data_IF_224551258045
#
_entry.id   IF_224551258045
#
_cell.length_a   1.000
_cell.length_b   1.000
_cell.length_c   1.000
_cell.angle_alpha   90.00
_cell.angle_beta   90.00
_cell.angle_gamma   90.00
#
_symmetry.space_group_name_H-M   'P 1'
#
loop_
_entity.id
_entity.type
_entity.pdbx_description
1 polymer ?
#
# COMPACT_ATOMS: atom_id res chain seq x y z
N UNK A 1 21.73 0.56 10.13
CA UNK A 1 21.86 -0.17 9.06
C UNK A 1 20.55 -1.27 8.75
N UNK A 2 20.23 -1.71 9.77
CA UNK A 2 19.04 -2.25 9.46
C UNK A 2 17.52 -2.03 10.01
N UNK A 3 17.27 -0.48 9.38
CA UNK A 3 15.53 0.12 9.44
C UNK A 3 14.52 -0.29 8.36
N UNK A 4 15.57 -0.73 7.45
CA UNK A 4 14.29 -1.48 6.22
C UNK A 4 13.95 -2.81 6.81
N UNK A 5 14.89 -3.49 7.07
CA UNK A 5 14.16 -4.87 7.94
C UNK A 5 13.47 -4.84 8.52
N UNK A 6 14.00 -3.79 10.19
CA UNK A 6 12.42 -3.72 10.70
C UNK A 6 11.34 -3.34 10.25
N UNK A 7 11.33 -2.29 9.43
CA UNK A 7 10.00 -1.67 8.79
C UNK A 7 9.25 -3.10 7.84
N UNK A 8 10.23 -3.98 7.39
CA UNK A 8 9.56 -4.87 6.66
C UNK A 8 8.82 -6.10 7.54
N UNK A 9 9.59 -6.17 8.61
CA UNK A 9 9.30 -7.24 9.64
C UNK A 9 7.77 -6.59 10.67
N UNK A 10 7.68 -4.84 10.43
CA UNK A 10 6.66 -4.66 11.72
C UNK A 10 5.83 -4.59 10.65
N UNK A 11 5.58 -4.19 9.25
CA UNK A 11 4.43 -4.21 8.61
C UNK A 11 3.84 -5.57 8.42
N UNK A 12 4.75 -6.89 8.53
CA UNK A 12 4.34 -8.02 8.46
C UNK A 12 3.78 -8.86 9.60
N UNK A 13 4.51 -8.23 11.04
CA UNK A 13 4.14 -9.35 12.43
C UNK A 13 2.67 -9.46 12.29
N UNK A 14 1.78 -8.80 12.23
CA UNK A 14 0.20 -9.00 12.40
C UNK A 14 -0.57 -10.44 10.99
N UNK A 15 0.52 -10.25 10.47
CA UNK A 15 -0.41 -11.29 9.37
C UNK A 15 0.80 -12.40 9.49
N UNK A 16 -0.73 -13.50 9.45
CA UNK A 16 -0.14 -15.58 9.82
C UNK A 16 0.22 -15.49 8.03
N UNK A 17 1.02 -16.79 7.98
CA UNK A 17 1.50 -17.31 6.91
C UNK A 17 0.54 -17.24 5.67
N UNK A 18 -1.15 -17.96 5.71
CA UNK A 18 -1.75 -18.47 5.45
C UNK A 18 -3.08 -17.10 4.77
N UNK A 19 -2.79 -15.97 5.46
CA UNK A 19 -3.57 -14.36 5.52
C UNK A 19 -3.41 -14.39 4.13
N UNK A 20 -1.72 -14.66 3.30
CA UNK A 20 -1.75 -13.84 2.49
C UNK A 20 -0.86 -14.58 1.16
N UNK A 21 -1.55 -14.63 0.14
CA UNK A 21 -1.10 -15.51 -1.19
C UNK A 21 0.25 -14.23 -2.35
N UNK A 22 -0.50 -12.98 -2.42
CA UNK A 22 0.22 -12.11 -3.02
C UNK A 22 0.28 -11.01 -2.26
N UNK A 23 1.48 -10.50 -2.93
CA UNK A 23 1.82 -9.07 -2.67
C UNK A 23 1.41 -8.24 -3.51
N UNK A 24 0.48 -7.21 -3.23
CA UNK A 24 0.87 -6.12 -4.50
C UNK A 24 1.16 -4.47 -4.28
N UNK A 25 2.41 -4.40 -4.85
CA UNK A 25 2.93 -2.64 -4.52
C UNK A 25 2.12 -1.67 -5.78
N UNK A 26 1.85 -0.38 -4.95
CA UNK A 26 1.65 0.84 -5.88
C UNK A 26 2.54 1.59 -6.00
N UNK A 27 2.96 2.04 -7.83
CA UNK A 27 3.83 2.69 -8.28
C UNK A 27 4.30 4.19 -7.53
N UNK A 28 5.43 3.98 -7.31
CA UNK A 28 6.39 3.41 -7.28
C UNK A 28 7.13 2.48 -6.14
N UNK A 29 6.93 3.82 -4.75
CA UNK A 29 7.44 3.58 -3.81
C UNK A 29 6.84 2.44 -3.14
N UNK A 30 5.89 1.57 -3.37
CA UNK A 30 5.25 0.56 -2.96
C UNK A 30 5.79 -0.46 -3.53
N UNK A 31 6.29 -0.28 -4.97
CA UNK A 31 7.34 -1.52 -5.25
C UNK A 31 8.35 -2.17 -4.64
N UNK A 32 9.31 -1.15 -4.40
CA UNK A 32 10.35 -1.41 -3.00
C UNK A 32 9.94 -2.28 -1.70
N UNK A 33 8.91 -1.54 -1.45
CA UNK A 33 8.17 -2.05 -0.06
C UNK A 33 7.52 -3.51 -0.29
N UNK A 34 6.85 -3.20 -1.52
CA UNK A 34 5.51 -4.70 -1.35
C UNK A 34 7.21 -5.78 -1.94
N UNK A 35 8.05 -5.47 -2.99
CA UNK A 35 8.31 -6.05 -3.17
C UNK A 35 9.62 -7.51 -2.04
N UNK A 36 10.04 -6.64 -0.98
CA UNK A 36 10.83 -6.82 0.29
C UNK A 36 10.09 -7.43 0.62
N UNK A 37 8.47 -6.98 0.86
CA UNK A 37 7.32 -8.37 2.02
C UNK A 37 7.72 -9.40 1.02
N UNK A 38 7.35 -8.98 -0.28
CA UNK A 38 7.03 -10.23 -0.72
C UNK A 38 8.09 -11.34 -0.89
N UNK A 39 9.19 -10.87 -0.44
CA UNK A 39 10.61 -11.58 -0.10
C UNK A 39 10.41 -12.30 1.10
N UNK A 40 10.07 -11.81 1.91
CA UNK A 40 10.05 -11.49 3.55
C UNK A 40 9.02 -13.10 3.74
N UNK A 41 7.82 -12.56 3.35
CA UNK A 41 6.73 -13.82 3.33
C UNK A 41 6.67 -14.83 2.30
N UNK A 42 7.51 -15.05 1.30
CA UNK A 42 8.02 -16.02 0.40
C UNK A 42 6.78 -15.84 -0.68
N UNK A 43 6.34 -14.97 -1.02
CA UNK A 43 5.05 -14.96 -1.64
C UNK A 43 5.19 -14.23 -2.78
N UNK A 44 4.45 -14.34 -3.97
CA UNK A 44 4.23 -13.07 -4.94
C UNK A 44 4.40 -11.96 -4.96
N UNK A 45 4.38 -11.62 -6.28
CA UNK A 45 4.40 -9.89 -6.17
C UNK A 45 3.91 -9.54 -7.55
N UNK A 46 3.02 -8.44 -7.37
CA UNK A 46 2.20 -7.88 -8.68
C UNK A 46 2.93 -6.26 -8.41
N UNK A 47 2.62 -5.92 -9.39
CA UNK A 47 2.81 -4.30 -9.61
C UNK A 47 1.04 -3.53 -9.99
N UNK A 48 0.94 -2.90 -9.69
CA UNK A 48 -0.31 -1.60 -9.40
C UNK A 48 0.74 -0.63 -10.21
N UNK A 49 0.29 -0.35 -11.39
CA UNK A 49 1.04 0.70 -12.06
C UNK A 49 0.21 1.67 -12.42
N UNK A 50 0.87 3.10 -12.34
CA UNK A 50 0.09 4.49 -13.29
C UNK A 50 0.06 4.10 -14.51
N UNK A 51 -1.36 4.31 -14.88
CA UNK A 51 -2.18 4.09 -16.32
C UNK A 51 -1.18 4.21 -17.43
N UNK A 52 -0.82 3.31 -17.87
CA UNK A 52 -0.45 3.27 -19.83
C UNK A 52 1.17 2.83 -19.48
N UNK A 53 1.68 2.36 -18.57
CA UNK A 53 2.76 2.16 -18.41
C UNK A 53 2.84 0.25 -18.64
N UNK A 54 1.71 -0.64 -18.67
CA UNK A 54 2.08 -1.85 -18.69
C UNK A 54 1.81 -1.86 -20.13
N UNK A 55 2.41 -2.67 -21.11
CA UNK A 55 2.31 -3.37 -22.61
C UNK A 55 1.49 -4.29 -23.07
N UNK A 56 0.60 -4.90 -22.20
CA UNK A 56 -0.81 -5.90 -21.90
C UNK A 56 -2.31 -5.40 -21.74
N UNK A 57 -3.12 -6.02 -21.35
CA UNK A 57 -4.69 -5.86 -21.41
C UNK A 57 -4.43 -5.19 -19.83
N UNK A 58 -4.96 -4.67 -19.55
CA UNK A 58 -5.34 -3.70 -18.59
C UNK A 58 -6.93 -3.67 -17.87
N UNK A 59 -7.27 -4.06 -16.92
CA UNK A 59 -8.03 -3.17 -15.58
C UNK A 59 -7.78 -1.69 -15.36
N UNK A 60 -8.42 -1.18 -15.43
CA UNK A 60 -8.18 0.39 -14.70
C UNK A 60 -9.07 1.14 -13.71
N UNK A 61 -8.65 2.04 -12.92
CA UNK A 61 -9.47 2.36 -12.15
C UNK A 61 -8.98 4.17 -12.12
N UNK A 62 -9.94 5.02 -12.00
CA UNK A 62 -9.95 6.45 -11.93
C UNK A 62 -10.32 6.95 -10.41
N UNK A 63 -8.79 7.74 -10.07
CA UNK A 63 -8.81 8.49 -8.42
C UNK A 63 -8.90 9.84 -8.65
N UNK A 64 -8.64 10.82 -7.72
CA UNK A 64 -8.13 11.85 -7.35
C UNK A 64 -7.63 11.78 -6.24
N UNK A 65 -6.47 12.08 -6.48
CA UNK A 65 -4.98 12.62 -5.31
C UNK A 65 -5.00 14.11 -4.95
N UNK A 66 -4.41 14.46 -3.48
CA UNK A 66 -4.26 15.57 -3.04
C UNK A 66 -4.48 17.09 -4.01
N UNK A 67 -3.83 16.64 -5.27
CA UNK A 67 -3.33 17.40 -6.47
C UNK A 67 -5.24 17.90 -7.12
N UNK A 68 -6.40 16.82 -6.15
CA UNK A 68 -7.37 16.97 -6.96
C UNK A 68 -7.30 16.88 -8.62
N UNK A 69 -6.09 15.71 -9.01
CA UNK A 69 -6.24 16.06 -10.53
C UNK A 69 -6.79 14.37 -10.78
N UNK A 70 -7.79 14.29 -11.97
CA UNK A 70 -7.82 12.68 -12.19
C UNK A 70 -6.57 11.87 -12.08
N UNK A 71 -6.04 10.70 -12.03
CA UNK A 71 -4.89 9.88 -12.23
C UNK A 71 -5.82 8.54 -12.33
N UNK A 72 -5.09 7.29 -12.80
CA UNK A 72 -5.54 6.41 -13.48
C UNK A 72 -4.79 5.32 -13.14
N UNK A 73 -4.85 4.08 -12.23
CA UNK A 73 -4.21 2.65 -11.73
C UNK A 73 -4.33 1.92 -12.78
N UNK A 74 -3.75 1.32 -12.96
CA UNK A 74 -3.96 -0.01 -13.83
C UNK A 74 -3.69 -1.33 -12.98
N UNK A 75 -3.89 -2.59 -13.54
CA UNK A 75 -3.04 -3.98 -13.28
C UNK A 75 -3.51 -4.63 -14.60
N UNK A 76 -2.64 -5.68 -14.80
CA UNK A 76 -2.57 -6.52 -16.27
C UNK A 76 -4.19 -7.28 -15.81
N UNK A 77 -4.86 -7.74 -16.82
CA UNK A 77 -6.04 -8.44 -16.49
C UNK A 77 -5.07 -10.16 -16.27
N UNK A 78 -6.52 -10.63 -15.59
CA UNK A 78 -6.39 -12.00 -15.02
C UNK A 78 -4.85 -11.94 -14.66
N UNK A 79 -4.75 -10.58 -13.76
CA UNK A 79 -3.44 -10.73 -12.56
C UNK A 79 -3.38 -12.16 -11.56
N UNK A 80 -4.13 -12.37 -11.03
CA UNK A 80 -4.47 -13.67 -10.51
C UNK A 80 -5.73 -14.57 -10.66
N UNK A 81 -5.76 -15.35 -9.40
CA UNK A 81 -6.97 -16.29 -9.52
C UNK A 81 -8.29 -15.49 -8.40
N UNK A 82 -9.58 -15.81 -9.11
CA UNK A 82 -10.67 -15.28 -7.83
C UNK A 82 -10.16 -16.09 -6.90
N UNK A 83 -10.20 -15.06 -5.77
CA UNK A 83 -10.08 -15.37 -4.35
C UNK A 83 -8.94 -15.38 -3.75
N UNK A 84 -8.12 -14.91 -4.49
CA UNK A 84 -6.15 -14.53 -3.80
C UNK A 84 -6.65 -13.59 -3.46
N UNK A 85 -5.95 -13.79 -2.07
CA UNK A 85 -5.72 -12.78 -0.36
C UNK A 85 -4.12 -11.81 -1.15
N UNK A 86 -5.03 -11.05 -1.69
CA UNK A 86 -3.70 -9.54 -1.96
C UNK A 86 -3.64 -9.06 -0.20
N UNK A 87 -1.97 -8.59 -0.04
CA UNK A 87 -1.65 -7.91 0.31
C UNK A 87 -1.67 -6.26 -0.09
N UNK A 88 -1.93 -5.48 -0.10
CA UNK A 88 -1.73 -4.04 -1.04
C UNK A 88 -0.42 -3.19 -0.32
N UNK A 89 0.49 -2.68 -1.15
CA UNK A 89 1.17 -2.13 -0.18
C UNK A 89 1.70 -0.72 -0.83
N UNK A 90 1.58 0.69 0.26
CA UNK A 90 2.13 1.29 -0.66
C UNK A 90 3.18 2.22 0.96
N UNK A 91 3.96 3.45 0.32
CA UNK A 91 4.85 3.88 1.51
C UNK A 91 4.16 5.05 2.36
N UNK A 92 2.92 5.49 1.77
CA UNK A 92 1.92 6.70 2.42
C UNK A 92 1.13 6.69 1.81
N UNK A 93 -0.18 6.94 2.61
CA UNK A 93 -1.65 6.57 2.06
C UNK A 93 -1.53 8.23 3.05
N UNK A 94 -2.12 9.62 1.74
CA UNK A 94 -2.69 10.42 2.22
C UNK A 94 -3.28 11.04 2.21
N UNK A 95 -4.64 10.52 1.07
CA UNK A 95 -6.09 11.06 0.99
C UNK A 95 -6.94 9.96 0.95
N UNK A 96 -5.95 8.48 0.75
CA UNK A 96 -6.68 7.48 0.88
C UNK A 96 -7.00 7.12 -0.84
N UNK A 97 -7.07 8.43 -1.81
CA UNK A 97 -7.38 7.66 -3.19
C UNK A 97 -7.18 6.98 -3.69
N UNK A 98 -5.46 6.53 -3.99
CA UNK A 98 -4.42 5.87 -4.68
C UNK A 98 -4.97 4.35 -4.19
N UNK A 99 -5.02 4.03 -2.48
CA UNK A 99 -4.83 2.66 -2.07
C UNK A 99 -6.21 2.38 -2.35
N UNK A 100 -7.57 3.22 -2.65
CA UNK A 100 -8.75 2.76 -2.69
C UNK A 100 -8.50 2.22 -4.26
N UNK A 101 -8.34 3.04 -5.17
CA UNK A 101 -8.24 2.69 -6.40
C UNK A 101 -7.50 1.05 -6.86
N UNK A 102 -6.35 0.98 -5.51
CA UNK A 102 -5.89 -0.22 -5.67
C UNK A 102 -6.21 -1.22 -5.62
N UNK A 103 -7.26 -0.90 -4.27
CA UNK A 103 -8.06 -1.98 -3.43
C UNK A 103 -9.36 -2.49 -4.85
N UNK A 104 -10.15 -1.21 -5.56
CA UNK A 104 -10.64 -1.98 -6.61
C UNK A 104 -10.60 -2.49 -7.25
N UNK A 105 -9.52 -2.78 -8.14
CA UNK A 105 -8.61 -3.13 -8.99
C UNK A 105 -8.74 -4.68 -8.35
N UNK A 106 -8.81 -4.79 -7.42
CA UNK A 106 -8.09 -5.87 -7.11
C UNK A 106 -9.35 -6.82 -6.93
N UNK A 107 -10.55 -6.28 -6.26
CA UNK A 107 -12.10 -6.78 -5.98
C UNK A 107 -12.71 -6.88 -7.43
N UNK A 108 -12.65 -5.97 -8.21
CA UNK A 108 -13.14 -6.58 -9.54
C UNK A 108 -12.10 -7.41 -10.61
N UNK A 109 -11.15 -8.09 -10.30
CA UNK A 109 -10.44 -9.14 -10.61
C UNK A 109 -10.95 -10.17 -9.50
N UNK A 110 -12.15 -10.15 -8.59
CA UNK A 110 -12.67 -11.49 -7.62
C UNK A 110 -11.32 -11.58 -6.66
N UNK A 111 -10.46 -10.85 -6.45
CA UNK A 111 -8.71 -10.85 -5.15
C UNK A 111 -9.83 -10.39 -3.97
N UNK A 112 -9.13 -10.74 -2.90
CA UNK A 112 -9.19 -10.55 -1.39
C UNK A 112 -9.17 -9.50 -1.04
N UNK A 113 -8.90 -8.81 -0.64
CA UNK A 113 -7.94 -7.53 0.23
C UNK A 113 -7.76 -8.06 1.60
N UNK A 114 -6.74 -8.93 1.75
CA UNK A 114 -6.07 -9.41 3.03
C UNK A 114 -6.05 -8.90 4.12
N UNK A 115 -5.05 -7.63 3.66
CA UNK A 115 -4.83 -6.04 4.28
C UNK A 115 -4.24 -4.78 3.50
N UNK A 116 -3.75 -4.01 3.89
CA UNK A 116 -3.46 -2.97 3.35
C UNK A 116 -2.03 -2.99 4.41
N UNK A 117 -0.92 -2.87 3.79
CA UNK A 117 0.41 -2.59 4.40
C UNK A 117 1.17 -1.02 4.22
N UNK A 118 1.48 0.07 5.00
CA UNK A 118 1.81 1.33 4.58
C UNK A 118 2.69 1.77 5.94
N UNK A 119 3.86 2.45 5.57
CA UNK A 119 4.30 2.91 6.46
C UNK A 119 3.75 3.96 7.04
N UNK A 120 2.89 4.87 6.62
CA UNK A 120 2.49 5.86 7.08
C UNK A 120 0.76 6.16 6.46
N UNK A 121 -0.19 6.04 7.31
CA UNK A 121 -1.75 6.08 6.94
C UNK A 121 -2.20 8.04 7.67
N UNK A 122 -2.56 8.53 7.10
CA UNK A 122 -3.06 9.42 7.64
C UNK A 122 -4.29 9.72 8.15
N UNK A 123 -4.94 10.25 9.38
CA UNK A 123 -6.42 10.14 9.46
C UNK A 123 -7.28 11.31 8.53
N UNK A 124 -7.01 11.47 7.08
CA UNK A 124 -7.98 11.38 6.34
C UNK A 124 -9.35 10.85 6.00
N UNK A 125 -9.95 11.25 5.47
CA UNK A 125 -11.80 10.80 5.79
C UNK A 125 -11.54 9.32 4.86
N UNK A 126 -10.69 9.11 3.62
CA UNK A 126 -10.18 8.19 3.25
C UNK A 126 -9.49 6.92 3.97
N UNK A 127 -8.66 7.74 4.80
CA UNK A 127 -7.73 6.88 5.55
C UNK A 127 -8.39 6.23 6.41
N UNK A 128 -9.42 7.15 6.85
CA UNK A 128 -10.17 6.52 8.02
C UNK A 128 -11.12 5.30 7.50
N UNK A 129 -11.62 5.83 6.47
CA UNK A 129 -12.50 4.45 5.71
C UNK A 129 -11.65 3.18 5.16
N UNK A 130 -10.82 3.50 4.75
CA UNK A 130 -9.23 2.21 4.55
C UNK A 130 -9.35 1.46 6.13
N UNK A 131 -9.10 1.97 7.17
CA UNK A 131 -8.71 1.47 8.63
C UNK A 131 -9.82 0.97 8.77
N UNK A 132 -11.26 1.00 8.57
CA UNK A 132 -12.34 0.59 9.10
C UNK A 132 -12.82 -0.38 8.63
N UNK A 133 -12.55 -0.58 7.42
CA UNK A 133 -13.22 -1.51 6.37
C UNK A 133 -11.98 -2.46 6.28
N UNK A 134 -11.03 -2.71 6.15
CA UNK A 134 -9.85 -3.21 6.49
C UNK A 134 -8.64 -3.81 6.76
N UNK A 135 -8.04 -4.50 7.29
CA UNK A 135 -6.92 -4.57 8.04
C UNK A 135 -5.68 -3.70 7.62
N UNK A 136 -5.62 -2.58 8.54
CA UNK A 136 -4.51 -1.83 7.91
C UNK A 136 -3.37 -2.14 9.04
N UNK A 137 -2.36 -2.06 8.37
CA UNK A 137 -0.50 -1.95 9.48
C UNK A 137 0.10 -0.93 9.16
N UNK A 138 0.51 -0.15 10.06
CA UNK A 138 1.56 0.92 9.86
C UNK A 138 2.87 0.77 10.60
N UNK A 139 3.63 1.32 10.67
CA UNK A 139 5.35 1.98 11.06
C UNK A 139 4.89 2.71 12.44
N UNK A 140 3.30 3.48 12.25
CA UNK A 140 3.25 4.67 13.58
C UNK A 140 3.25 4.10 14.87
N UNK A 141 3.76 4.56 15.44
CA UNK A 141 3.53 3.50 16.72
C UNK A 141 3.14 4.46 18.04
N UNK A 142 2.68 5.70 17.37
CA UNK A 142 2.53 6.90 18.68
C UNK A 142 1.49 7.96 18.44
N UNK A 143 0.53 8.26 18.97
CA UNK A 143 -0.33 9.33 18.37
C UNK A 143 0.36 10.49 18.73
N UNK A 144 1.69 10.69 18.79
CA UNK A 144 2.06 12.03 18.76
C UNK A 144 3.10 11.93 17.58
N UNK A 145 3.06 10.71 16.91
CA UNK A 145 4.08 10.61 15.50
C UNK A 145 2.49 10.56 14.79
N UNK A 146 1.56 10.09 15.14
CA UNK A 146 0.36 10.27 14.09
C UNK A 146 0.20 11.26 13.74
N UNK A 147 0.17 12.51 14.89
CA UNK A 147 -0.21 13.94 14.71
C UNK A 147 0.64 14.68 13.54
N UNK A 148 1.81 13.87 13.67
CA UNK A 148 2.89 14.50 12.71
C UNK A 148 2.75 14.06 11.32
N UNK A 149 2.14 12.61 11.19
CA UNK A 149 1.77 12.20 9.78
C UNK A 149 0.63 12.92 9.70
N UNK A 150 -0.24 13.30 9.73
CA UNK A 150 -1.86 14.01 9.99
C UNK A 150 -1.47 15.11 9.30
N UNK A 151 0.07 16.08 9.73
CA UNK A 151 0.52 17.26 9.69
C UNK A 151 1.57 17.64 8.50
N UNK A 152 1.83 16.47 7.73
CA UNK A 152 3.09 16.32 7.09
C UNK A 152 3.92 17.33 7.20
N UNK A 153 4.60 16.57 8.80
CA UNK A 153 5.68 18.14 9.37
C UNK A 153 5.90 16.71 10.32
N UNK A 154 7.07 15.54 10.24
CA UNK A 154 7.84 14.67 11.12
C UNK A 154 8.65 15.57 11.32
N UNK A 155 9.17 15.73 12.69
CA UNK A 155 10.37 15.96 13.48
C UNK A 155 11.52 15.46 13.04
N UNK A 156 11.78 14.29 13.32
CA UNK A 156 12.55 13.44 12.68
C UNK A 156 13.29 13.86 11.62
N UNK A 157 12.60 14.57 10.57
CA UNK A 157 13.66 15.38 9.15
C UNK A 157 14.01 16.40 9.61
N UNK A 158 13.77 17.08 10.85
CA UNK A 158 14.35 18.69 11.13
C UNK A 158 16.08 17.88 11.70
N UNK A 159 15.96 16.96 12.21
CA UNK A 159 17.38 16.27 13.19
C UNK A 159 17.79 15.01 11.79
N UNK A 160 17.13 14.86 10.98
CA UNK A 160 18.05 13.71 10.01
C UNK A 160 19.64 14.07 9.36
N UNK A 161 20.15 13.62 9.46
CA UNK A 161 21.45 13.29 8.75
C UNK A 161 22.10 12.84 7.89
N UNK A 162 22.01 13.04 6.44
CA UNK A 162 21.73 11.97 5.38
C UNK A 162 23.15 11.29 6.02
N UNK A 163 23.50 10.24 5.28
CA UNK A 163 24.80 9.04 5.22
C UNK A 163 25.31 9.74 3.81
#
# INVERSE_FOLDING_TARGET
>A
MNAFHQCVADLTKDFQPDEVDLVAGIDAAGFILGGAIACHLKKGFLAIRKYGNLCVEVDDVRFKDYSKKEKRLEIRKDAFKPGTKVLIVDQWIETGGSMAAAVELVERQQGIVAGIACVCIEESEGGKRLMEKYKCVSCVASREIQDQVNAQNLESFKAYTPL
#
